data_IF_581094073005
#
_entry.id   IF_581094073005
#
_cell.length_a   1.000
_cell.length_b   1.000
_cell.length_c   1.000
_cell.angle_alpha   90.00
_cell.angle_beta   90.00
_cell.angle_gamma   90.00
#
_symmetry.space_group_name_H-M   'P 1'
#
loop_
_entity.id
_entity.type
_entity.pdbx_description
1 polymer ?
#
# COMPACT_ATOMS: atom_id res chain seq x y z
N UNK A 1 -21.79 -30.35 44.54
CA UNK A 1 -21.54 -30.38 43.12
C UNK A 1 -21.34 -29.76 42.17
N UNK A 2 -20.16 -29.03 42.00
CA UNK A 2 -19.57 -28.18 40.88
C UNK A 2 -20.98 -27.13 40.38
N UNK A 3 -20.76 -26.07 40.92
CA UNK A 3 -19.79 -24.68 39.84
C UNK A 3 -20.87 -24.87 38.73
N UNK A 4 -21.60 -23.38 38.71
CA UNK A 4 -20.80 -22.21 37.81
C UNK A 4 -21.91 -21.35 38.25
N UNK A 5 -21.34 -19.88 39.16
CA UNK A 5 -21.48 -19.02 39.53
C UNK A 5 -20.48 -18.04 38.90
N UNK A 6 -20.70 -17.78 37.38
CA UNK A 6 -19.77 -16.72 36.88
C UNK A 6 -20.57 -15.43 36.25
N UNK A 7 -20.23 -14.31 37.57
CA UNK A 7 -20.48 -12.84 37.10
C UNK A 7 -21.02 -12.25 35.97
N UNK A 8 -22.43 -11.80 36.12
CA UNK A 8 -22.84 -10.97 34.95
C UNK A 8 -21.74 -9.60 35.30
N UNK A 9 -20.82 -9.66 34.71
CA UNK A 9 -19.94 -7.90 35.44
C UNK A 9 -19.61 -7.53 33.89
N UNK A 10 -21.04 -6.38 33.51
CA UNK A 10 -20.63 -5.28 32.65
C UNK A 10 -20.32 -5.84 30.75
N UNK A 11 -21.89 -5.89 30.37
CA UNK A 11 -21.62 -5.38 28.80
C UNK A 11 -21.53 -4.21 28.61
N UNK A 12 -20.02 -3.57 28.75
CA UNK A 12 -19.97 -2.72 28.06
C UNK A 12 -20.74 -2.37 26.96
N UNK A 13 -21.31 -1.52 27.20
CA UNK A 13 -22.28 -0.89 25.52
C UNK A 13 -20.61 -0.74 24.51
N UNK A 14 -20.33 -1.26 23.74
CA UNK A 14 -19.26 -0.63 22.58
C UNK A 14 -20.68 -0.10 21.59
N UNK A 15 -20.38 1.64 21.91
CA UNK A 15 -20.74 2.46 21.12
C UNK A 15 -20.15 2.14 19.97
N UNK A 16 -20.75 1.46 18.74
CA UNK A 16 -20.12 1.36 17.68
C UNK A 16 -19.84 2.72 17.18
N UNK A 17 -19.35 3.69 17.13
CA UNK A 17 -18.82 4.98 16.44
C UNK A 17 -18.95 4.60 15.07
N UNK A 18 -20.49 5.01 14.78
CA UNK A 18 -20.85 5.47 13.34
C UNK A 18 -19.72 6.22 12.62
N UNK A 19 -19.12 5.91 11.69
CA UNK A 19 -18.20 7.23 10.65
C UNK A 19 -18.82 8.14 10.05
N UNK A 20 -18.53 8.94 10.15
CA UNK A 20 -19.59 10.31 10.21
C UNK A 20 -19.16 10.22 8.67
N UNK A 21 -18.89 9.56 7.54
CA UNK A 21 -18.86 9.33 6.16
C UNK A 21 -20.01 8.76 5.52
N UNK A 22 -20.61 8.27 6.52
CA UNK A 22 -22.05 7.98 5.77
C UNK A 22 -22.87 8.94 5.23
N UNK A 23 -22.87 10.35 6.01
CA UNK A 23 -23.80 11.67 5.71
C UNK A 23 -22.59 12.37 3.87
N UNK A 24 -21.58 11.61 3.98
CA UNK A 24 -21.07 12.11 2.47
C UNK A 24 -21.59 11.54 1.10
N UNK A 25 -22.07 12.40 0.31
CA UNK A 25 -22.59 11.76 -0.79
C UNK A 25 -21.12 10.61 -1.36
N UNK A 26 -21.55 10.09 -1.90
CA UNK A 26 -20.55 8.64 -2.91
C UNK A 26 -19.91 9.08 -3.69
N UNK A 27 -19.79 10.40 -4.42
CA UNK A 27 -19.27 10.89 -5.10
C UNK A 27 -17.54 11.45 -4.46
N UNK A 28 -18.56 12.21 -3.14
CA UNK A 28 -17.65 12.52 -2.26
C UNK A 28 -16.18 11.64 -1.59
N UNK A 29 -17.30 11.13 -1.86
CA UNK A 29 -16.39 9.72 -0.86
C UNK A 29 -15.15 9.38 -1.87
N UNK A 30 -15.38 9.17 -2.99
CA UNK A 30 -14.60 8.71 -3.45
C UNK A 30 -13.42 9.64 -4.14
N UNK A 31 -13.89 10.97 -4.47
CA UNK A 31 -12.45 12.25 -4.42
C UNK A 31 -11.95 12.14 -3.76
N UNK A 32 -12.54 11.77 -2.30
CA UNK A 32 -11.52 11.82 -1.10
C UNK A 32 -10.69 10.12 -1.22
N UNK A 33 -10.77 9.26 -1.45
CA UNK A 33 -9.81 7.96 -1.61
C UNK A 33 -9.22 8.03 -2.32
N UNK A 34 -9.25 8.26 -3.40
CA UNK A 34 -8.02 8.46 -4.78
C UNK A 34 -7.02 9.45 -5.43
N UNK A 35 -6.32 9.63 -5.64
CA UNK A 35 -5.83 10.92 -5.74
C UNK A 35 -6.06 11.22 -7.46
N UNK A 36 -6.29 12.75 -7.54
CA UNK A 36 -6.88 12.72 -8.97
C UNK A 36 -5.29 13.45 -9.92
N UNK A 37 -5.26 13.95 -11.07
CA UNK A 37 -4.06 13.49 -11.90
C UNK A 37 -3.33 14.65 -11.28
N UNK A 38 -4.11 15.71 -11.04
CA UNK A 38 -3.12 17.30 -10.65
C UNK A 38 -2.27 16.63 -9.43
N UNK A 39 -3.00 16.12 -8.17
CA UNK A 39 -2.37 15.51 -7.13
C UNK A 39 -1.21 14.35 -6.97
N UNK A 40 -1.57 13.42 -8.08
CA UNK A 40 -0.41 12.66 -8.44
C UNK A 40 0.94 13.61 -9.16
N UNK A 41 0.61 14.52 -9.92
CA UNK A 41 1.82 15.38 -10.71
C UNK A 41 2.69 16.27 -9.42
N UNK A 42 1.79 16.47 -8.84
CA UNK A 42 2.52 16.63 -7.03
C UNK A 42 3.19 16.16 -6.38
N UNK A 43 2.59 15.19 -5.96
CA UNK A 43 3.42 13.81 -5.36
C UNK A 43 4.47 13.63 -6.05
N UNK A 44 4.59 13.10 -7.33
CA UNK A 44 6.19 12.99 -8.17
C UNK A 44 6.65 14.14 -8.01
N UNK A 45 6.47 15.68 -8.04
CA UNK A 45 7.25 16.82 -7.99
C UNK A 45 7.78 16.63 -6.44
N UNK A 46 7.23 16.56 -5.53
CA UNK A 46 7.47 15.99 -4.21
C UNK A 46 8.71 15.46 -4.00
N UNK A 47 8.59 13.94 -4.57
CA UNK A 47 9.63 12.76 -4.33
C UNK A 47 10.89 13.21 -5.27
N UNK A 48 10.32 13.77 -6.21
CA UNK A 48 11.63 14.27 -7.41
C UNK A 48 12.41 15.37 -6.64
N UNK A 49 11.71 16.16 -6.02
CA UNK A 49 12.69 17.55 -5.15
C UNK A 49 13.07 17.20 -3.97
N UNK A 50 12.64 16.01 -2.83
CA UNK A 50 13.28 15.23 -2.12
C UNK A 50 14.60 14.35 -2.19
N UNK A 51 14.86 13.96 -3.79
CA UNK A 51 15.74 13.13 -4.34
C UNK A 51 16.70 14.11 -4.87
N UNK A 52 16.48 15.02 -5.01
CA UNK A 52 17.37 16.14 -6.11
C UNK A 52 18.17 17.27 -4.85
N UNK A 53 17.46 17.55 -3.94
CA UNK A 53 18.18 18.10 -2.78
C UNK A 53 19.16 16.94 -1.50
N UNK A 54 18.32 15.88 -1.84
CA UNK A 54 19.50 14.76 -1.10
C UNK A 54 21.18 14.72 -1.60
N UNK A 55 21.24 15.45 -2.97
CA UNK A 55 22.60 15.47 -3.44
C UNK A 55 22.94 14.15 -4.17
N UNK A 56 21.22 13.55 -4.68
CA UNK A 56 21.81 12.29 -5.49
C UNK A 56 22.42 11.05 -4.86
N UNK A 57 22.93 11.30 -3.68
CA UNK A 57 23.28 10.17 -2.77
C UNK A 57 22.93 8.96 -2.50
N UNK A 58 20.96 9.22 -2.46
CA UNK A 58 20.03 8.45 -1.92
C UNK A 58 19.57 7.48 -3.22
N UNK A 59 20.25 6.26 -3.44
CA UNK A 59 19.87 5.37 -4.24
C UNK A 59 18.05 5.10 -3.99
N UNK A 60 18.03 5.12 -2.59
CA UNK A 60 16.08 4.76 -2.19
C UNK A 60 15.54 5.62 -2.47
N UNK A 61 15.78 6.96 -3.14
CA UNK A 61 15.12 8.19 -3.41
C UNK A 61 14.66 8.19 -4.95
N UNK A 62 15.36 7.72 -5.77
CA UNK A 62 15.23 6.83 -7.12
C UNK A 62 14.08 6.24 -7.32
N UNK A 63 14.62 4.94 -6.19
CA UNK A 63 13.70 3.93 -6.51
C UNK A 63 11.90 3.98 -5.99
N UNK A 64 12.05 5.01 -4.69
CA UNK A 64 10.62 5.29 -4.44
C UNK A 64 9.80 6.10 -5.67
N UNK A 65 10.26 6.56 -6.48
CA UNK A 65 10.19 7.37 -7.81
C UNK A 65 9.61 6.20 -9.06
N UNK A 66 10.73 5.41 -9.24
CA UNK A 66 9.97 4.59 -10.27
C UNK A 66 9.33 3.28 -9.33
N UNK A 67 9.07 2.85 -8.09
CA UNK A 67 7.78 2.55 -7.41
C UNK A 67 6.75 3.15 -7.31
N UNK A 68 6.28 4.61 -7.33
CA UNK A 68 5.35 5.30 -7.23
C UNK A 68 4.90 5.21 -8.39
N UNK A 69 5.48 5.54 -10.25
CA UNK A 69 4.99 5.44 -11.33
C UNK A 69 4.79 4.31 -11.65
N UNK A 70 5.10 3.41 -11.15
CA UNK A 70 4.82 2.04 -11.44
C UNK A 70 3.14 1.59 -10.79
N UNK A 71 3.31 1.43 -9.40
CA UNK A 71 2.26 1.46 -9.24
C UNK A 71 1.03 2.21 -9.54
N UNK A 72 1.43 3.25 -10.15
CA UNK A 72 0.21 4.42 -10.40
C UNK A 72 -0.43 3.85 -11.54
N UNK A 73 0.97 3.66 -12.81
CA UNK A 73 0.30 3.14 -14.00
C UNK A 73 -0.38 1.46 -14.48
N UNK A 74 0.07 0.63 -13.48
CA UNK A 74 -0.08 -0.67 -13.21
C UNK A 74 -1.49 -1.46 -12.82
N UNK A 75 -1.57 -0.11 -11.57
CA UNK A 75 -2.60 -0.82 -9.98
C UNK A 75 -2.05 -1.92 -9.63
N UNK A 76 -0.91 -1.99 -9.14
CA UNK A 76 -0.91 -3.09 -8.43
C UNK A 76 -0.79 -3.25 -6.61
N UNK A 77 -0.90 -3.92 -6.58
CA UNK A 77 -0.79 -3.53 -4.51
C UNK A 77 0.43 -3.70 -4.48
N UNK A 78 0.55 -2.91 -2.83
CA UNK A 78 2.55 -3.02 -2.64
C UNK A 78 2.68 -3.94 -2.53
N UNK A 79 1.92 -5.03 -2.06
CA UNK A 79 2.69 -6.83 -1.55
C UNK A 79 2.75 -7.65 -3.24
N UNK A 80 2.49 -6.85 -4.20
CA UNK A 80 2.60 -7.88 -5.17
C UNK A 80 3.56 -7.14 -6.11
N UNK A 81 3.50 -5.81 -6.30
CA UNK A 81 5.24 -5.24 -6.12
C UNK A 81 6.30 -5.61 -5.69
N UNK A 82 6.52 -5.48 -3.96
CA UNK A 82 7.44 -6.65 -3.31
C UNK A 82 7.76 -7.98 -3.69
N UNK A 83 6.64 -8.64 -4.07
CA UNK A 83 7.23 -9.99 -4.52
C UNK A 83 7.52 -9.86 -6.30
N UNK A 84 7.76 -9.02 -6.75
CA UNK A 84 8.00 -8.93 -8.19
C UNK A 84 9.84 -9.08 -8.26
N UNK A 85 10.15 -9.78 -9.07
CA UNK A 85 11.13 -10.98 -9.19
C UNK A 85 11.82 -10.10 -11.01
N UNK A 86 12.60 -10.06 -11.43
CA UNK A 86 12.83 -9.70 -13.06
C UNK A 86 12.81 -10.85 -14.17
N UNK A 87 12.41 -12.25 -13.11
CA UNK A 87 11.61 -13.24 -14.19
C UNK A 87 10.60 -13.35 -14.09
N UNK A 88 9.79 -12.22 -13.97
CA UNK A 88 8.23 -12.14 -13.85
C UNK A 88 8.15 -10.96 -14.48
N UNK A 89 8.85 -10.48 -15.32
CA UNK A 89 8.85 -8.92 -16.02
C UNK A 89 9.43 -9.77 -17.65
N UNK A 90 8.72 -10.42 -18.85
CA UNK A 90 8.64 -10.05 -19.64
C UNK A 90 8.61 -9.09 -20.79
N UNK A 91 10.23 -8.37 -20.88
CA UNK A 91 10.40 -7.04 -21.50
C UNK A 91 10.04 -7.23 -23.22
N UNK A 92 10.09 -8.12 -23.68
CA UNK A 92 9.94 -8.45 -24.97
C UNK A 92 8.61 -8.50 -25.53
N UNK A 93 7.37 -8.79 -24.39
CA UNK A 93 6.18 -9.05 -24.64
C UNK A 93 5.55 -7.82 -24.09
N UNK A 94 6.39 -7.08 -23.26
CA UNK A 94 5.62 -6.11 -22.38
C UNK A 94 4.71 -6.69 -21.60
N UNK A 95 4.83 -7.61 -20.90
CA UNK A 95 4.17 -8.19 -20.11
C UNK A 95 4.71 -8.71 -18.50
N UNK A 96 3.30 -8.49 -17.69
CA UNK A 96 3.98 -8.74 -16.27
C UNK A 96 3.20 -9.94 -15.45
N UNK A 97 3.79 -10.93 -14.99
CA UNK A 97 3.12 -12.03 -14.43
C UNK A 97 3.32 -11.38 -12.81
N UNK A 98 2.09 -11.73 -12.61
CA UNK A 98 1.28 -11.36 -11.02
C UNK A 98 0.63 -12.81 -10.64
N UNK A 99 1.59 -13.62 -9.64
CA UNK A 99 1.20 -14.57 -9.20
C UNK A 99 1.26 -14.83 -7.55
N UNK A 100 2.00 -14.05 -6.70
CA UNK A 100 1.89 -14.40 -5.42
C UNK A 100 2.58 -12.36 -5.13
N UNK A 101 1.46 -12.23 -3.94
CA UNK A 101 2.39 -11.20 -3.22
C UNK A 101 3.30 -11.69 -1.57
N UNK A 102 3.83 -10.89 -1.51
CA UNK A 102 5.30 -10.78 -0.44
C UNK A 102 4.99 -12.27 0.80
N UNK A 103 3.72 -11.77 1.30
CA UNK A 103 3.10 -12.81 2.38
C UNK A 103 3.11 -13.99 2.14
N UNK A 104 2.30 -14.26 0.86
CA UNK A 104 2.31 -15.92 0.53
C UNK A 104 3.40 -16.37 -0.35
N UNK A 105 4.56 -15.53 -0.51
CA UNK A 105 6.07 -15.75 -1.36
C UNK A 105 6.39 -16.32 0.06
N UNK A 106 6.16 -16.25 1.03
CA UNK A 106 6.76 -16.64 2.36
C UNK A 106 8.16 -16.01 2.32
N UNK A 107 8.64 -15.19 2.17
CA UNK A 107 10.30 -14.95 2.13
C UNK A 107 10.65 -14.07 3.08
N UNK A 108 11.74 -14.89 4.03
CA UNK A 108 12.20 -13.78 5.26
C UNK A 108 13.46 -12.60 4.74
N UNK A 109 13.64 -11.55 5.32
CA UNK A 109 14.57 -10.55 5.80
C UNK A 109 16.04 -11.14 4.89
N UNK A 110 15.97 -12.44 5.40
CA UNK A 110 17.33 -12.83 5.16
C UNK A 110 17.73 -12.97 3.17
N UNK A 111 16.34 -13.28 2.63
CA UNK A 111 16.46 -13.51 1.11
C UNK A 111 16.47 -12.35 0.51
N UNK A 112 16.42 -11.15 1.29
CA UNK A 112 16.50 -10.03 0.48
C UNK A 112 17.95 -9.23 0.11
N UNK A 113 18.69 -9.63 1.64
CA UNK A 113 20.24 -9.58 1.48
C UNK A 113 20.73 -10.38 0.18
N UNK A 114 21.17 -9.02 -0.77
CA UNK A 114 22.11 -9.32 -1.88
C UNK A 114 23.56 -8.81 -1.42
#
# INVERSE_FOLDING_TARGET
MVIVMISFYLINKIVLKIPNDRKIPAIQRRKKKFLEREEIHILFQAINEKYESNNNNNKMGKLYLDMAEFLIRNGLRIGELSALTVEKVDFSAKKLLINEGVVTAGRTIEQYIR
#
